data_IF_702466312047
#
_entry.id   IF_702466312047
#
_cell.length_a   1.000
_cell.length_b   1.000
_cell.length_c   1.000
_cell.angle_alpha   90.00
_cell.angle_beta   90.00
_cell.angle_gamma   90.00
#
_symmetry.space_group_name_H-M   'P 1'
#
loop_
_entity.id
_entity.type
_entity.pdbx_description
1 polymer ?
#
# COMPACT_ATOMS: atom_id res chain seq x y z
N UNK A 1 -0.82 0.69 -19.56
CA UNK A 1 0.63 1.64 -18.73
C UNK A 1 2.04 0.49 -18.57
N UNK A 2 2.16 -0.59 -17.60
CA UNK A 2 2.93 -1.66 -16.94
C UNK A 2 3.96 -1.88 -18.54
N UNK A 3 3.25 -2.48 -19.21
CA UNK A 3 3.91 -2.67 -20.74
C UNK A 3 5.10 -1.59 -21.39
N UNK A 4 4.49 -0.69 -21.49
CA UNK A 4 4.91 0.54 -21.32
C UNK A 4 6.32 0.77 -21.16
N UNK A 5 6.06 1.38 -19.76
CA UNK A 5 7.40 1.83 -18.41
C UNK A 5 8.25 0.18 -18.72
N UNK A 6 8.24 -1.09 -18.78
CA UNK A 6 8.89 -2.35 -19.29
C UNK A 6 9.48 -1.73 -20.30
N UNK A 7 8.69 -1.61 -21.52
CA UNK A 7 9.57 -1.62 -22.77
C UNK A 7 11.22 -0.34 -22.64
N UNK A 8 10.18 0.79 -22.33
CA UNK A 8 11.07 2.11 -22.19
C UNK A 8 11.97 2.11 -20.47
N UNK A 9 11.99 1.30 -20.11
CA UNK A 9 13.02 1.25 -18.73
C UNK A 9 14.83 0.84 -19.00
N UNK A 10 14.97 1.28 -18.45
CA UNK A 10 16.67 1.85 -18.36
C UNK A 10 16.90 1.53 -16.76
N UNK A 11 16.60 0.78 -16.61
CA UNK A 11 17.59 0.33 -15.05
C UNK A 11 18.83 0.27 -14.98
N UNK A 12 19.28 0.76 -13.65
CA UNK A 12 20.42 0.97 -13.05
C UNK A 12 20.65 0.46 -11.79
N UNK A 13 22.16 0.02 -11.02
CA UNK A 13 21.93 -0.42 -9.69
C UNK A 13 21.90 0.07 -9.02
N UNK A 14 22.07 1.63 -9.09
CA UNK A 14 21.47 2.88 -8.01
C UNK A 14 19.67 2.75 -7.94
N UNK A 15 19.18 3.16 -8.80
CA UNK A 15 17.63 2.93 -9.02
C UNK A 15 16.92 1.55 -8.64
N UNK A 16 18.05 0.54 -8.76
CA UNK A 16 17.30 -0.69 -8.59
C UNK A 16 17.27 -0.78 -7.13
N UNK A 17 18.35 -0.74 -6.24
CA UNK A 17 18.82 -0.82 -5.07
C UNK A 17 17.73 0.26 -4.02
N UNK A 18 17.36 1.52 -4.72
CA UNK A 18 16.44 2.56 -4.25
C UNK A 18 15.11 2.07 -4.46
N UNK A 19 14.49 1.70 -5.64
CA UNK A 19 13.15 1.52 -5.63
C UNK A 19 13.17 -0.19 -5.15
N UNK A 20 14.14 -0.80 -5.04
CA UNK A 20 13.67 -1.96 -4.31
C UNK A 20 12.92 -1.79 -2.89
N UNK A 21 14.18 -0.96 -2.21
CA UNK A 21 13.99 -0.59 -0.83
C UNK A 21 12.62 0.22 -0.64
N UNK A 22 12.38 0.78 -1.59
CA UNK A 22 10.80 1.55 -1.76
C UNK A 22 9.77 0.60 -1.60
N UNK A 23 10.00 -0.12 -2.96
CA UNK A 23 9.22 -1.68 -2.39
C UNK A 23 9.08 -2.48 -0.96
N UNK A 24 9.85 -3.04 -0.84
CA UNK A 24 10.09 -3.76 0.58
C UNK A 24 9.85 -2.81 1.59
N UNK A 25 9.78 -1.27 1.74
CA UNK A 25 8.76 -0.62 2.35
C UNK A 25 7.21 -0.55 2.59
N UNK A 26 7.11 -0.60 0.98
CA UNK A 26 5.67 -0.57 0.97
C UNK A 26 4.94 -1.93 1.06
N UNK A 27 5.63 -2.99 0.91
CA UNK A 27 5.00 -4.47 1.31
C UNK A 27 4.78 -4.83 2.60
N UNK A 28 6.44 -4.12 3.06
CA UNK A 28 5.76 -4.18 4.34
C UNK A 28 4.88 -3.79 5.73
N UNK A 29 4.32 -2.42 5.27
CA UNK A 29 3.31 -1.62 5.96
C UNK A 29 2.07 -2.28 5.33
N UNK A 30 2.22 -2.95 3.71
CA UNK A 30 0.88 -3.52 3.48
C UNK A 30 0.46 -4.99 4.44
N UNK A 31 1.68 -6.12 4.91
CA UNK A 31 1.52 -7.18 5.12
C UNK A 31 1.42 -6.47 6.51
N UNK A 32 1.29 -5.46 6.96
CA UNK A 32 1.15 -5.28 8.77
C UNK A 32 -0.37 -5.15 8.82
N UNK A 33 -0.81 -4.15 7.62
CA UNK A 33 -2.11 -3.61 7.47
C UNK A 33 -3.13 -4.72 7.27
N UNK A 34 -2.91 -6.33 6.37
CA UNK A 34 -3.58 -7.46 6.21
C UNK A 34 -3.54 -8.48 7.27
N UNK A 35 -2.45 -8.06 8.32
CA UNK A 35 -2.15 -9.04 9.34
C UNK A 35 -3.01 -8.63 10.45
N UNK A 36 -3.99 -7.57 10.52
CA UNK A 36 -4.75 -6.78 11.31
C UNK A 36 -6.32 -6.53 10.52
N UNK A 37 -5.89 -6.27 9.71
CA UNK A 37 -7.84 -6.24 8.72
C UNK A 37 -8.44 -7.35 7.93
N UNK A 38 -6.71 -8.80 7.97
CA UNK A 38 -7.60 -10.17 7.29
C UNK A 38 -7.35 -9.50 5.97
N UNK A 39 -7.26 -10.87 5.05
CA UNK A 39 -7.35 -11.01 3.87
C UNK A 39 -8.88 -10.91 2.57
N UNK A 40 -9.70 -10.73 3.81
CA UNK A 40 -10.90 -9.73 3.51
C UNK A 40 -10.91 -8.54 2.58
N UNK A 41 -9.47 -7.68 3.10
CA UNK A 41 -9.06 -6.54 2.01
C UNK A 41 -8.74 -6.65 0.91
N UNK A 42 -8.76 -7.86 0.39
CA UNK A 42 -8.79 -8.05 -1.20
C UNK A 42 -9.77 -8.18 -1.74
N UNK A 43 -10.52 -8.28 -1.45
CA UNK A 43 -12.47 -8.47 -1.83
C UNK A 43 -12.72 -6.62 -2.26
N UNK A 44 -13.30 -6.83 -3.83
CA UNK A 44 -14.19 -5.61 -3.93
C UNK A 44 -15.30 -5.32 -3.08
N UNK A 45 -15.81 -5.75 -1.94
CA UNK A 45 -16.52 -5.57 -1.12
C UNK A 45 -16.53 -4.54 -0.26
N UNK A 46 -17.05 -3.67 -0.39
CA UNK A 46 -16.67 -2.39 0.83
C UNK A 46 -17.62 -2.83 2.33
N UNK A 47 -16.55 -3.05 3.10
CA UNK A 47 -17.29 -2.86 4.47
C UNK A 47 -16.32 -3.91 5.66
N UNK A 48 -16.55 -4.02 6.64
CA UNK A 48 -15.69 -4.62 7.91
C UNK A 48 -16.77 -5.26 8.68
N UNK A 49 -16.12 -6.74 9.32
CA UNK A 49 -16.81 -7.15 10.68
C UNK A 49 -16.98 -6.52 11.90
N UNK A 50 -15.34 -5.83 11.97
CA UNK A 50 -15.40 -4.86 13.18
C UNK A 50 -14.14 -3.58 12.38
N UNK A 51 -14.56 -2.73 13.61
CA UNK A 51 -13.80 -1.43 13.39
C UNK A 51 -12.04 -2.17 13.57
N UNK A 52 -10.74 -1.86 13.24
CA UNK A 52 -9.97 -1.92 13.48
C UNK A 52 -9.10 -1.18 13.67
N UNK A 53 -8.29 -0.54 14.57
CA UNK A 53 -8.02 0.40 15.36
C UNK A 53 -6.71 0.40 16.46
N UNK A 54 -5.90 -0.63 15.92
CA UNK A 54 -4.53 -0.80 16.46
C UNK A 54 -3.59 -1.24 15.32
N UNK A 55 -2.55 -1.70 15.94
CA UNK A 55 -1.70 -1.73 14.85
C UNK A 55 -1.26 -0.49 13.95
N UNK A 56 -0.85 -0.59 12.86
CA UNK A 56 -1.09 0.09 11.61
C UNK A 56 -1.98 1.16 11.52
N UNK A 57 -3.15 0.51 11.85
CA UNK A 57 -4.70 1.75 11.47
C UNK A 57 -4.74 2.49 12.52
N UNK A 58 -4.16 2.43 13.70
CA UNK A 58 -3.86 3.08 15.40
C UNK A 58 -2.76 4.34 14.60
N UNK A 59 -1.97 4.31 13.28
CA UNK A 59 -1.23 4.97 13.15
C UNK A 59 -1.61 6.02 11.80
N UNK A 60 -2.63 5.28 10.84
CA UNK A 60 -3.03 6.02 10.16
C UNK A 60 -4.44 4.93 9.57
N UNK A 61 -5.04 5.64 9.00
CA UNK A 61 -6.65 4.97 8.53
C UNK A 61 -6.74 4.32 7.39
N UNK A 62 -5.63 4.73 6.65
CA UNK A 62 -5.03 3.45 5.23
C UNK A 62 -3.76 3.13 5.24
N UNK A 63 -3.82 2.38 5.79
CA UNK A 63 -2.35 1.93 5.92
C UNK A 63 -1.90 1.10 4.41
N UNK A 64 -2.84 0.35 3.72
CA UNK A 64 -2.60 -0.56 2.97
C UNK A 64 -2.36 0.16 1.71
N UNK A 65 -3.42 1.50 1.62
CA UNK A 65 -2.67 2.55 0.29
C UNK A 65 -1.45 2.95 0.22
N UNK A 66 -1.34 3.31 1.55
CA UNK A 66 0.39 4.35 1.25
C UNK A 66 1.40 3.34 1.11
N UNK A 67 0.92 2.38 1.64
CA UNK A 67 1.79 0.89 1.23
C UNK A 67 2.28 0.63 -0.03
N UNK A 68 1.09 0.45 -0.79
CA UNK A 68 0.65 0.26 -2.42
C UNK A 68 1.30 1.76 -2.98
N UNK A 69 0.96 2.64 -2.59
CA UNK A 69 1.79 4.30 -3.52
C UNK A 69 3.30 3.99 -3.31
N UNK A 70 4.03 3.22 -2.07
CA UNK A 70 5.49 3.47 -2.16
C UNK A 70 5.67 2.03 -2.90
N UNK A 71 5.04 0.97 -3.22
CA UNK A 71 5.43 0.19 -3.70
C UNK A 71 5.39 0.69 -5.20
N UNK A 72 4.60 1.61 -5.34
CA UNK A 72 4.33 2.14 -7.35
C UNK A 72 5.73 2.62 -7.21
N UNK A 73 5.94 3.64 -6.39
CA UNK A 73 7.03 4.83 -6.52
C UNK A 73 8.52 3.61 -6.78
N UNK A 74 8.44 2.98 -6.01
CA UNK A 74 9.49 2.01 -5.61
C UNK A 74 9.33 1.54 -7.47
N UNK A 75 8.50 0.76 -7.79
CA UNK A 75 8.76 0.16 -9.13
C UNK A 75 8.88 1.17 -10.45
N UNK A 76 8.53 2.49 -10.02
CA UNK A 76 8.96 3.64 -10.87
C UNK A 76 10.50 3.75 -10.64
N UNK A 77 10.64 3.99 -10.02
CA UNK A 77 12.26 3.91 -9.33
C UNK A 77 13.56 3.45 -10.09
N UNK A 78 12.48 1.78 -9.93
CA UNK A 78 13.42 0.87 -10.56
C UNK A 78 13.57 0.57 -11.87
N UNK A 79 12.45 0.83 -12.52
CA UNK A 79 12.58 1.27 -14.10
C UNK A 79 13.57 2.65 -14.45
N UNK A 80 13.15 3.20 -13.70
CA UNK A 80 14.40 4.52 -14.47
C UNK A 80 14.12 5.52 -15.45
N UNK A 81 12.95 5.41 -15.75
CA UNK A 81 12.73 6.05 -17.36
C UNK A 81 11.91 7.21 -17.09
N UNK A 82 11.65 8.26 -17.43
CA UNK A 82 11.30 9.47 -17.05
C UNK A 82 10.95 10.12 -16.08
N UNK A 83 12.25 9.78 -14.84
CA UNK A 83 12.29 10.19 -14.02
C UNK A 83 12.95 11.88 -13.91
N UNK A 84 12.01 12.63 -12.70
CA UNK A 84 11.34 12.53 -11.57
C UNK A 84 9.54 12.01 -11.71
N UNK A 85 9.11 12.78 -13.07
CA UNK A 85 7.58 12.54 -13.43
C UNK A 85 6.96 10.97 -13.31
N UNK A 86 7.60 10.36 -13.87
CA UNK A 86 6.95 8.83 -13.56
C UNK A 86 6.68 9.16 -12.57
N UNK A 87 7.41 9.22 -10.98
CA UNK A 87 7.08 8.77 -9.92
C UNK A 87 6.05 9.99 -9.45
N UNK A 88 6.01 11.51 -10.00
CA UNK A 88 5.40 12.03 -9.99
C UNK A 88 3.53 11.97 -10.46
N UNK A 89 3.77 11.36 -11.83
CA UNK A 89 2.68 10.89 -12.46
C UNK A 89 1.89 9.73 -11.32
N UNK A 90 2.42 8.64 -10.51
CA UNK A 90 1.94 8.01 -9.75
C UNK A 90 1.61 8.57 -8.25
N UNK A 91 2.27 9.09 -7.80
CA UNK A 91 1.34 10.15 -7.05
C UNK A 91 0.51 10.76 -7.19
N UNK A 92 0.18 11.51 -8.33
CA UNK A 92 -1.32 12.05 -8.89
C UNK A 92 -2.06 10.68 -9.04
N UNK A 93 -1.75 9.97 -9.98
CA UNK A 93 -2.92 8.80 -10.39
C UNK A 93 -3.20 8.27 -9.20
N UNK A 94 -2.55 7.50 -8.11
CA UNK A 94 -2.76 7.14 -7.05
C UNK A 94 -3.59 7.83 -6.34
N UNK A 95 -3.24 9.08 -5.55
CA UNK A 95 -3.95 10.10 -4.81
C UNK A 95 -5.48 10.43 -5.40
N UNK A 96 -5.90 10.69 -6.71
CA UNK A 96 -6.96 10.48 -6.92
C UNK A 96 -7.63 9.61 -6.75
N UNK A 97 -7.00 8.33 -6.97
CA UNK A 97 -7.77 7.22 -7.16
C UNK A 97 -8.33 6.65 -5.75
N UNK A 98 -7.54 6.55 -5.13
CA UNK A 98 -7.66 6.58 -3.63
C UNK A 98 -8.38 7.74 -3.02
N UNK A 99 -8.38 8.72 -3.44
CA UNK A 99 -9.44 10.04 -2.57
C UNK A 99 -11.15 9.13 -2.63
N UNK A 100 -11.24 8.69 -4.34
CA UNK A 100 -12.33 8.39 -4.19
C UNK A 100 -12.97 7.34 -3.63
N UNK A 101 -11.92 6.07 -3.41
CA UNK A 101 -12.30 4.86 -2.90
C UNK A 101 -12.13 5.17 -1.12
N UNK A 102 -11.37 5.80 -0.47
CA UNK A 102 -11.26 6.01 0.77
C UNK A 102 -12.82 6.79 1.32
N UNK A 103 -13.19 7.26 0.39
CA UNK A 103 -14.61 8.27 0.70
C UNK A 103 -15.82 7.04 0.75
N UNK A 104 -15.80 6.33 -0.21
CA UNK A 104 -16.72 5.30 -0.57
C UNK A 104 -16.64 4.12 0.97
N UNK A 105 -15.30 3.76 1.28
CA UNK A 105 -15.41 3.52 2.63
C UNK A 105 -15.31 4.33 3.62
N UNK A 106 -14.91 5.12 3.96
CA UNK A 106 -15.61 6.45 5.08
C UNK A 106 -16.96 6.30 5.25
N UNK A 107 -17.81 6.43 4.26
CA UNK A 107 -19.25 5.98 4.06
C UNK A 107 -19.88 5.08 4.37
N UNK A 108 -19.55 3.92 4.22
CA UNK A 108 -19.69 2.69 4.47
C UNK A 108 -19.17 2.27 5.81
N UNK A 109 -18.23 2.64 6.47
CA UNK A 109 -17.72 2.52 7.93
C UNK A 109 -18.15 3.32 8.78
N UNK A 110 -18.47 4.76 8.14
CA UNK A 110 -19.86 5.41 9.43
C UNK A 110 -20.91 5.16 9.33
N UNK A 111 -21.30 4.73 8.16
CA UNK A 111 -23.18 3.67 8.37
C UNK A 111 -22.80 2.23 9.23
N UNK A 112 -21.93 1.45 9.24
CA UNK A 112 -21.63 0.64 10.23
C UNK A 112 -21.32 0.57 11.34
N UNK A 113 -20.20 1.46 11.90
CA UNK A 113 -19.76 1.94 12.89
C UNK A 113 -20.68 3.30 13.77
N UNK A 114 -21.24 4.00 13.37
CA UNK A 114 -21.12 5.32 13.65
C UNK A 114 -20.33 6.00 13.97
N UNK A 115 -20.49 6.16 15.83
CA UNK A 115 -20.11 7.53 16.72
C UNK A 115 -18.71 6.90 16.92
N UNK A 116 -18.12 5.21 16.69
CA UNK A 116 -17.58 5.30 16.86
C UNK A 116 -16.22 5.31 16.11
N UNK A 117 -16.93 5.50 14.44
CA UNK A 117 -15.82 5.58 13.83
C UNK A 117 -15.78 7.40 13.55
N UNK A 118 -16.24 7.78 14.14
CA UNK A 118 -16.68 9.74 14.38
C UNK A 118 -15.11 9.63 15.06
N UNK A 119 -15.03 8.73 16.06
CA UNK A 119 -14.16 9.31 17.30
C UNK A 119 -12.74 8.88 16.99
N UNK A 120 -12.78 7.24 15.76
CA UNK A 120 -11.37 7.09 14.96
C UNK A 120 -11.12 7.96 14.24
N UNK A 121 -12.00 8.64 13.64
CA UNK A 121 -11.79 9.90 12.64
C UNK A 121 -11.24 10.97 12.92
N UNK A 122 -11.43 11.20 14.15
CA UNK A 122 -10.76 12.36 15.15
C UNK A 122 -9.43 12.01 15.51
N UNK A 123 -9.13 10.60 16.07
CA UNK A 123 -8.00 10.56 16.26
C UNK A 123 -6.65 10.12 15.72
N UNK A 124 -6.91 9.71 14.47
CA UNK A 124 -6.46 8.89 13.21
C UNK A 124 -6.35 9.67 11.84
N UNK A 125 -5.17 10.11 11.40
CA UNK A 125 -5.18 10.69 10.07
C UNK A 125 -5.38 9.82 9.06
N UNK A 126 -5.80 9.90 7.51
CA UNK A 126 -5.89 9.57 6.69
C UNK A 126 -5.31 8.88 6.04
N UNK A 127 -4.03 9.97 5.69
CA UNK A 127 -2.72 9.45 4.44
C UNK A 127 -1.84 9.67 5.56
N UNK A 128 -1.45 10.59 6.34
CA UNK A 128 0.16 10.83 6.86
C UNK A 128 0.25 10.36 8.23
N UNK A 129 0.90 9.34 8.25
CA UNK A 129 0.98 8.16 9.99
C UNK A 129 1.65 9.19 10.94
N UNK A 130 0.94 9.33 11.89
CA UNK A 130 1.47 9.62 13.29
C UNK A 130 2.57 8.61 13.68
N UNK A 131 3.66 8.98 14.69
CA UNK A 131 4.20 7.72 15.28
C UNK A 131 3.90 7.63 16.42
N UNK A 132 3.21 7.92 17.18
CA UNK A 132 2.47 7.47 18.22
C UNK A 132 1.11 6.82 18.03
N UNK A 133 1.12 5.83 18.57
CA UNK A 133 -0.38 5.00 18.60
C UNK A 133 -1.71 5.55 18.92
N UNK A 134 -2.80 5.50 18.88
CA UNK A 134 -4.15 6.04 19.36
C UNK A 134 -3.99 4.90 20.68
N UNK A 135 -4.53 5.44 22.03
CA UNK A 135 -4.39 5.12 23.30
C UNK A 135 -5.99 4.45 23.53
N UNK A 136 -6.73 4.51 22.68
CA UNK A 136 -8.42 4.23 22.92
C UNK A 136 -8.11 2.54 21.95
N UNK A 137 -7.25 2.37 20.96
CA UNK A 137 -7.25 1.33 20.05
C UNK A 137 -7.71 0.00 20.72
N UNK A 138 -8.41 -0.53 19.91
CA UNK A 138 -9.06 -1.74 20.30
C UNK A 138 -8.36 -3.09 19.89
N UNK A 139 -7.66 -3.86 21.11
CA UNK A 139 -6.80 -5.02 20.70
C UNK A 139 -7.36 -6.31 19.80
N UNK A 140 -7.15 -5.73 18.13
CA UNK A 140 -7.25 -7.04 17.47
C UNK A 140 -5.72 -7.94 17.42
N UNK A 141 -5.66 -9.03 17.58
CA UNK A 141 -4.42 -9.98 17.15
C UNK A 141 -4.16 -9.92 15.61
N UNK A 142 -2.91 -9.72 15.39
CA UNK A 142 -2.24 -10.04 14.11
C UNK A 142 -2.38 -11.60 13.29
N UNK A 143 -3.17 -11.54 12.56
CA UNK A 143 -2.59 -12.99 12.03
C UNK A 143 -1.63 -12.79 10.71
N UNK A 144 -0.62 -12.71 10.89
CA UNK A 144 0.69 -12.73 10.19
C UNK A 144 0.84 -14.45 9.01
N UNK A 145 0.54 -15.15 9.12
CA UNK A 145 0.36 -16.34 8.88
C UNK A 145 -0.51 -16.02 7.71
N UNK A 146 -2.27 -15.70 7.82
CA UNK A 146 -2.71 -15.01 6.97
C UNK A 146 -2.47 -14.11 6.18
N UNK A 147 -1.43 -13.39 6.16
CA UNK A 147 -1.47 -12.16 5.08
C UNK A 147 -0.82 -12.51 4.65
N UNK A 148 0.78 -13.26 4.91
CA UNK A 148 1.41 -13.98 4.12
C UNK A 148 0.97 -14.80 2.88
N UNK A 149 0.20 -15.71 3.55
CA UNK A 149 -0.72 -16.29 2.68
C UNK A 149 -1.48 -15.20 1.28
N UNK A 150 -2.19 -14.43 1.50
CA UNK A 150 -3.11 -13.57 0.89
C UNK A 150 -2.28 -12.97 -0.12
N UNK A 151 -0.70 -12.69 0.52
CA UNK A 151 0.30 -11.84 -0.34
C UNK A 151 0.62 -12.31 -1.40
N UNK A 152 0.92 -13.83 -1.40
CA UNK A 152 1.58 -14.80 -2.23
C UNK A 152 1.61 -13.94 -4.12
N UNK A 153 0.24 -13.69 -4.70
CA UNK A 153 0.50 -13.15 -6.19
C UNK A 153 1.23 -11.80 -6.00
N UNK A 154 1.20 -10.99 -4.84
CA UNK A 154 1.75 -9.77 -5.07
C UNK A 154 3.52 -10.02 -4.68
N UNK A 155 3.91 -11.17 -4.11
CA UNK A 155 5.35 -11.47 -3.95
C UNK A 155 5.85 -12.21 -5.56
N UNK A 156 4.77 -12.96 -6.29
CA UNK A 156 4.92 -13.12 -7.14
C UNK A 156 5.01 -12.44 -8.42
N UNK A 157 4.42 -11.30 -8.52
CA UNK A 157 4.34 -9.92 -9.35
C UNK A 157 5.60 -9.63 -8.95
N UNK A 158 6.28 -8.88 -7.81
CA UNK A 158 7.27 -8.05 -7.45
C UNK A 158 8.27 -9.19 -8.53
N UNK A 159 8.33 -10.34 -7.71
CA UNK A 159 9.49 -11.42 -8.71
C UNK A 159 9.85 -10.85 -9.82
N UNK A 160 8.36 -11.32 -10.41
CA UNK A 160 8.42 -11.54 -12.10
C UNK A 160 9.12 -9.82 -12.45
N UNK A 161 8.49 -9.00 -12.24
CA UNK A 161 9.23 -7.49 -12.32
C UNK A 161 10.39 -7.46 -12.07
N UNK A 162 10.98 -7.32 -11.13
CA UNK A 162 12.73 -7.93 -10.85
C UNK A 162 13.25 -8.78 -11.80
N UNK A 163 12.69 -9.73 -11.97
CA UNK A 163 13.36 -10.30 -12.78
C UNK A 163 13.52 -10.01 -14.16
N UNK A 164 12.86 -9.43 -15.08
CA UNK A 164 12.68 -8.65 -15.88
C UNK A 164 13.34 -7.45 -16.28
N UNK A 165 13.50 -7.06 -15.03
CA UNK A 165 14.50 -5.70 -14.82
C UNK A 165 16.13 -5.71 -15.44
N UNK A 166 16.12 -6.60 -14.27
CA UNK A 166 17.74 -7.50 -14.49
C UNK A 166 18.28 -7.80 -15.64
N UNK A 167 17.03 -8.92 -16.61
CA UNK A 167 17.12 -8.84 -17.74
C UNK A 167 17.37 -7.75 -18.53
N UNK A 168 16.81 -7.08 -18.83
CA UNK A 168 16.59 -5.00 -18.93
C UNK A 168 17.95 -4.70 -18.70
N UNK A 169 18.53 -4.91 -17.75
CA UNK A 169 19.77 -4.28 -17.19
C UNK A 169 21.36 -4.63 -17.49
N UNK A 170 21.19 -6.12 -17.91
CA UNK A 170 22.16 -7.05 -18.69
C UNK A 170 22.36 -7.56 -19.64
N UNK A 171 21.34 -7.56 -20.60
CA UNK A 171 20.98 -8.48 -21.60
C UNK A 171 20.54 -7.30 -22.38
N UNK A 172 20.31 -6.26 -22.36
CA UNK A 172 19.49 -4.70 -23.14
C UNK A 172 19.81 -3.70 -22.70
#
# INVERSE_FOLDING_TARGET
>A
MVLIVLIFAQPTPVSFLWGILLMLAGESIRLWGVAYAGGATRTRNVGANQLVTNGPFGRVRNPLYLGNILMYCGAAVVANTWLPYLVIFVLIFFGVQYYFIIRLEEEKLSELFGTEYAEYCQAVPRIIPRIKNISSARPVKPDAGGAFRSEKSTFLSFATVLLFMVLKMYFF
#
